data_IF_007904580380
#
_entry.id   IF_007904580380
#
_cell.length_a   1.000
_cell.length_b   1.000
_cell.length_c   1.000
_cell.angle_alpha   90.00
_cell.angle_beta   90.00
_cell.angle_gamma   90.00
#
_symmetry.space_group_name_H-M   'P 1'
#
loop_
_entity.id
_entity.type
_entity.pdbx_description
1 polymer ?
#
# COMPACT_ATOMS: atom_id res chain seq x y z
N UNK A 1 -7.23 -8.08 -23.28
CA UNK A 1 -6.80 -8.73 -22.33
C UNK A 1 -5.51 -7.94 -21.48
N UNK A 2 -4.93 -7.00 -21.90
CA UNK A 2 -4.23 -5.77 -21.82
C UNK A 2 -4.71 -5.35 -20.54
N UNK A 3 -5.88 -4.78 -20.66
CA UNK A 3 -6.13 -4.03 -19.62
C UNK A 3 -6.61 -4.32 -18.04
N UNK A 4 -6.94 -6.34 -18.61
CA UNK A 4 -6.53 -6.60 -16.75
C UNK A 4 -5.01 -6.57 -16.09
N UNK A 5 -4.45 -6.96 -17.47
CA UNK A 5 -2.83 -7.43 -16.95
C UNK A 5 -1.93 -5.72 -16.55
N UNK A 6 -2.51 -4.80 -17.46
CA UNK A 6 -2.14 -3.29 -16.71
C UNK A 6 -3.02 -3.18 -15.30
N UNK A 7 -4.31 -3.13 -15.05
CA UNK A 7 -5.21 -3.63 -14.03
C UNK A 7 -3.86 -3.70 -12.57
N UNK A 8 -3.64 -5.11 -12.76
CA UNK A 8 -2.73 -6.11 -12.33
C UNK A 8 -1.39 -5.76 -12.04
N UNK A 9 -0.94 -4.94 -12.80
CA UNK A 9 0.75 -4.13 -12.62
C UNK A 9 0.72 -3.08 -11.80
N UNK A 10 -0.58 -2.36 -11.88
CA UNK A 10 -1.02 -0.79 -11.10
C UNK A 10 -1.38 -1.53 -9.72
N UNK A 11 -2.26 -2.79 -9.25
CA UNK A 11 -2.03 -3.33 -8.36
C UNK A 11 -1.32 -3.33 -7.56
N UNK A 12 0.01 -4.18 -7.81
CA UNK A 12 0.93 -4.82 -7.56
C UNK A 12 2.00 -3.16 -7.50
N UNK A 13 2.02 -2.33 -8.02
CA UNK A 13 2.68 -1.00 -7.93
C UNK A 13 2.41 -0.37 -6.57
N UNK A 14 0.94 -0.21 -6.60
CA UNK A 14 0.52 0.43 -4.81
C UNK A 14 0.97 -0.53 -3.61
N UNK A 15 0.61 -1.47 -3.74
CA UNK A 15 0.96 -2.61 -2.61
C UNK A 15 2.50 -2.53 -2.33
N UNK A 16 3.29 -2.23 -3.47
CA UNK A 16 4.91 -2.35 -3.46
C UNK A 16 5.32 -1.03 -2.54
N UNK A 17 4.48 0.55 -2.95
CA UNK A 17 4.51 1.54 -2.67
C UNK A 17 4.12 1.85 -1.38
N UNK A 18 3.15 0.86 -0.75
CA UNK A 18 2.55 0.85 0.70
C UNK A 18 3.58 -0.11 1.27
N UNK A 19 4.24 -0.86 0.94
CA UNK A 19 5.24 -1.20 1.63
C UNK A 19 6.48 -0.43 2.22
N UNK A 20 6.72 0.05 1.12
CA UNK A 20 8.18 0.77 1.17
C UNK A 20 7.59 1.30 2.10
N UNK A 21 6.75 2.20 1.80
CA UNK A 21 6.42 3.15 2.95
C UNK A 21 6.37 2.99 5.00
N UNK A 22 5.70 1.48 4.65
CA UNK A 22 5.83 0.95 5.98
C UNK A 22 7.14 0.70 6.09
N UNK A 23 8.14 0.35 5.51
CA UNK A 23 9.49 0.01 5.87
C UNK A 23 10.53 1.43 5.71
N UNK A 24 9.79 2.54 5.71
CA UNK A 24 10.20 4.32 6.07
C UNK A 24 9.96 4.18 7.41
N UNK A 25 9.09 4.16 8.16
CA UNK A 25 8.37 4.70 9.48
C UNK A 25 9.13 3.63 10.22
N UNK A 26 9.31 1.96 9.74
CA UNK A 26 9.51 0.81 10.53
C UNK A 26 11.11 1.63 10.76
N UNK A 27 11.98 2.12 9.85
CA UNK A 27 13.57 2.77 10.09
C UNK A 27 13.63 3.48 10.61
N UNK A 28 12.41 4.86 10.50
CA UNK A 28 12.51 5.93 11.23
C UNK A 28 12.34 5.26 12.70
N UNK A 29 11.57 4.52 13.06
CA UNK A 29 11.38 3.99 14.64
C UNK A 29 12.54 3.52 15.20
N UNK A 30 13.49 2.83 14.06
CA UNK A 30 14.61 2.03 14.68
C UNK A 30 15.40 2.87 15.08
N UNK A 31 15.73 4.02 14.12
CA UNK A 31 16.78 5.10 14.21
C UNK A 31 16.70 5.82 14.85
N UNK A 32 15.18 5.95 16.16
CA UNK A 32 14.98 6.68 16.98
C UNK A 32 14.23 5.79 18.57
N UNK A 33 14.99 4.65 18.01
CA UNK A 33 14.67 3.77 19.06
C UNK A 33 15.10 4.28 20.32
N UNK A 34 17.09 4.00 20.69
CA UNK A 34 17.24 5.06 21.72
C UNK A 34 16.98 6.63 22.14
N UNK A 35 15.63 7.37 21.69
CA UNK A 35 15.90 8.42 21.58
C UNK A 35 15.19 8.69 23.31
N UNK A 36 14.77 8.93 24.40
CA UNK A 36 14.13 8.70 25.41
C UNK A 36 12.69 10.05 24.89
N UNK A 37 11.85 8.99 25.61
CA UNK A 37 10.56 9.84 24.99
C UNK A 37 10.04 9.73 23.72
N UNK A 38 10.78 9.36 22.51
CA UNK A 38 9.97 8.86 21.53
C UNK A 38 9.29 7.81 20.98
N UNK A 39 8.08 7.67 20.40
CA UNK A 39 6.46 7.49 20.25
C UNK A 39 7.18 6.72 19.06
N UNK A 40 6.77 5.16 18.83
CA UNK A 40 6.80 4.76 17.34
C UNK A 40 5.99 4.72 16.78
N UNK A 41 5.73 4.85 15.39
CA UNK A 41 4.76 5.24 14.43
C UNK A 41 4.31 3.62 13.65
N UNK A 42 3.03 3.38 13.14
CA UNK A 42 2.76 2.38 12.24
C UNK A 42 2.02 2.85 11.43
N UNK A 43 1.61 2.27 10.17
CA UNK A 43 0.64 2.27 9.64
C UNK A 43 -0.21 1.27 9.82
N UNK A 44 -1.25 1.40 9.47
CA UNK A 44 -2.08 -0.07 9.19
C UNK A 44 -2.71 -0.49 7.97
N UNK A 45 -0.94 -1.24 7.90
CA UNK A 45 -1.13 -1.84 6.35
C UNK A 45 -2.18 -2.89 5.58
N UNK A 46 -2.72 -3.43 6.58
CA UNK A 46 -3.80 -4.37 6.01
C UNK A 46 -5.01 -3.49 6.24
N UNK A 47 -5.55 -2.31 6.30
CA UNK A 47 -6.66 -1.40 6.03
C UNK A 47 -6.31 -0.99 4.95
N UNK A 48 -5.04 -0.17 5.01
CA UNK A 48 -4.92 0.43 3.45
C UNK A 48 -4.85 -0.26 2.45
N UNK A 49 -4.07 -1.61 2.26
CA UNK A 49 -3.77 -2.74 1.58
C UNK A 49 -5.71 -3.03 1.31
N UNK A 50 -6.62 -3.52 1.75
CA UNK A 50 -7.97 -3.86 1.54
C UNK A 50 -8.36 -2.08 0.86
N UNK A 51 -8.29 -1.19 1.29
CA UNK A 51 -8.48 -0.23 -0.12
C UNK A 51 -8.13 0.39 -1.14
N UNK A 52 -6.54 -0.05 -1.06
CA UNK A 52 -6.03 -0.31 -2.48
C UNK A 52 -6.58 -1.78 -3.31
N UNK A 53 -7.09 -2.82 -2.41
CA UNK A 53 -7.24 -3.89 -3.81
C UNK A 53 -8.92 -3.89 -3.92
N UNK A 54 -9.82 -2.69 -3.02
CA UNK A 54 -10.72 -2.29 -3.54
C UNK A 54 -10.86 -1.26 -4.41
N UNK A 55 -10.16 -0.63 -4.85
CA UNK A 55 -10.42 0.51 -5.53
C UNK A 55 -9.65 0.04 -6.67
N UNK A 56 -9.34 -1.29 -7.15
CA UNK A 56 -8.30 -1.90 -8.32
C UNK A 56 -9.36 -3.19 -8.96
N UNK A 57 -10.56 -3.61 -7.79
CA UNK A 57 -11.52 -4.45 -8.37
C UNK A 57 -12.33 -3.24 -8.59
N UNK A 58 -12.67 -2.34 -8.36
CA UNK A 58 -13.70 -1.23 -8.76
C UNK A 58 -13.45 -0.71 -9.91
N UNK A 59 -12.31 -0.47 -10.52
CA UNK A 59 -11.77 0.19 -11.82
C UNK A 59 -11.83 -1.34 -12.66
N UNK A 60 -12.03 -2.48 -11.96
CA UNK A 60 -11.98 -3.76 -12.79
C UNK A 60 -13.58 -3.79 -13.30
N UNK A 61 -14.49 -3.71 -12.81
CA UNK A 61 -15.41 -3.50 -13.21
C UNK A 61 -16.42 -2.55 -13.93
N UNK A 62 -15.65 -0.94 -13.90
CA UNK A 62 -16.16 0.01 -14.73
C UNK A 62 -15.45 -0.81 -15.98
N UNK A 63 -14.30 -1.06 -16.32
CA UNK A 63 -13.85 -1.45 -17.96
C UNK A 63 -14.52 -2.53 -18.24
N UNK A 64 -15.03 -3.59 -17.75
CA UNK A 64 -16.01 -4.46 -17.85
C UNK A 64 -17.90 -4.04 -18.50
N UNK A 65 -17.83 -3.06 -18.06
CA UNK A 65 -19.31 -2.37 -18.36
C UNK A 65 -19.46 -1.42 -19.47
N UNK A 66 -18.49 -1.22 -20.20
CA UNK A 66 -18.28 -0.72 -21.77
C UNK A 66 -17.45 -1.11 -22.74
#
# INVERSE_FOLDING_TARGET
MLDKLDAALRFQQEALNLRAQRQEVLAANIANADTPGYQARDIDFASELKKVMQRGRDATSVVALT
#
